data_IF_601575550411
#
_entry.id   IF_601575550411
#
_cell.length_a   1.000
_cell.length_b   1.000
_cell.length_c   1.000
_cell.angle_alpha   90.00
_cell.angle_beta   90.00
_cell.angle_gamma   90.00
#
_symmetry.space_group_name_H-M   'P 1'
#
loop_
_entity.id
_entity.type
_entity.pdbx_description
1 polymer ?
#
# COMPACT_ATOMS: atom_id res chain seq x y z
N UNK A 1 -0.19 -7.94 0.76
CA UNK A 1 1.47 -8.34 1.15
C UNK A 1 1.65 -8.46 2.45
N UNK A 2 1.32 -7.89 3.39
CA UNK A 2 1.36 -8.33 5.01
C UNK A 2 0.77 -9.88 5.38
N UNK A 3 -0.48 -10.50 4.36
CA UNK A 3 -0.97 -11.40 4.29
C UNK A 3 -0.60 -12.21 3.84
N UNK A 4 0.28 -12.21 2.56
CA UNK A 4 1.15 -13.28 1.85
C UNK A 4 2.65 -13.73 2.65
N UNK A 5 3.14 -12.83 3.81
CA UNK A 5 4.53 -12.81 4.47
C UNK A 5 3.51 -13.79 5.66
N UNK A 6 2.00 -12.88 6.08
CA UNK A 6 1.46 -14.22 7.15
C UNK A 6 1.64 -15.51 6.76
N UNK A 7 0.81 -15.77 5.76
CA UNK A 7 0.80 -16.84 5.05
C UNK A 7 2.16 -17.71 5.06
N UNK A 8 2.89 -16.96 4.74
CA UNK A 8 3.96 -18.34 4.39
C UNK A 8 5.58 -18.12 5.71
N UNK A 9 4.83 -16.86 6.75
CA UNK A 9 6.10 -16.89 8.06
C UNK A 9 5.14 -16.95 9.30
N UNK A 10 4.23 -16.74 9.55
CA UNK A 10 3.15 -16.45 10.38
C UNK A 10 3.33 -14.95 10.36
N UNK A 11 2.79 -15.03 12.10
CA UNK A 11 2.75 -13.46 12.52
C UNK A 11 3.95 -12.58 12.84
N UNK A 12 4.28 -11.28 12.45
CA UNK A 12 5.33 -10.71 12.64
C UNK A 12 5.23 -10.30 14.62
N UNK A 13 6.53 -11.02 14.96
CA UNK A 13 6.38 -10.09 16.30
C UNK A 13 6.31 -11.51 16.94
N UNK A 14 5.48 -12.33 16.48
CA UNK A 14 5.16 -13.53 17.91
C UNK A 14 5.68 -15.01 17.28
N UNK A 15 5.68 -15.23 15.85
CA UNK A 15 6.50 -16.17 15.29
C UNK A 15 7.65 -16.28 14.66
N UNK A 16 7.94 -14.67 14.77
CA UNK A 16 9.88 -14.66 14.15
C UNK A 16 9.88 -13.27 14.66
N UNK A 17 11.32 -13.20 14.64
CA UNK A 17 11.87 -11.47 15.47
C UNK A 17 11.45 -10.58 14.18
N UNK A 18 11.48 -9.28 14.83
CA UNK A 18 11.04 -8.25 14.10
C UNK A 18 12.14 -7.62 12.97
N UNK A 19 13.02 -7.99 13.60
CA UNK A 19 14.54 -7.91 12.92
C UNK A 19 14.63 -8.61 11.56
N UNK A 20 13.72 -9.77 11.40
CA UNK A 20 14.15 -10.45 10.43
C UNK A 20 12.99 -9.87 9.37
N UNK A 21 12.09 -9.35 9.80
CA UNK A 21 10.98 -9.26 8.98
C UNK A 21 11.13 -8.75 7.37
N UNK A 22 12.08 -7.74 6.99
CA UNK A 22 12.50 -6.84 5.72
C UNK A 22 13.31 -8.37 5.43
N UNK A 23 14.10 -9.66 5.72
CA UNK A 23 15.04 -9.97 4.86
C UNK A 23 13.31 -11.37 4.87
N UNK A 24 12.48 -11.71 5.17
CA UNK A 24 10.99 -11.85 4.89
C UNK A 24 10.14 -11.66 3.56
N UNK A 25 10.15 -10.29 3.93
CA UNK A 25 9.47 -9.47 2.63
C UNK A 25 9.98 -9.66 1.69
N UNK A 26 11.36 -9.12 1.53
CA UNK A 26 12.31 -8.89 0.16
C UNK A 26 11.48 -9.58 -0.68
N UNK A 27 11.48 -11.09 -0.53
CA UNK A 27 11.38 -11.97 -1.66
C UNK A 27 9.87 -12.17 -2.08
N UNK A 28 9.05 -12.03 -0.82
CA UNK A 28 7.80 -12.23 -1.58
C UNK A 28 7.24 -10.79 -2.61
N UNK A 29 7.71 -9.83 -1.92
CA UNK A 29 8.02 -7.98 -2.76
C UNK A 29 8.41 -8.32 -4.41
N UNK A 30 9.20 -9.16 -4.33
CA UNK A 30 9.71 -9.71 -5.35
C UNK A 30 8.94 -10.65 -6.44
N UNK A 31 8.34 -11.25 -6.01
CA UNK A 31 7.37 -12.11 -6.46
C UNK A 31 6.00 -11.67 -7.03
N UNK A 32 5.51 -10.75 -5.94
CA UNK A 32 4.52 -9.90 -6.54
C UNK A 32 4.67 -8.69 -7.38
N UNK A 33 5.64 -8.34 -7.08
CA UNK A 33 6.34 -7.23 -8.52
C UNK A 33 6.33 -8.30 -10.00
N UNK A 34 6.70 -9.22 -10.12
CA UNK A 34 6.97 -9.97 -11.39
C UNK A 34 5.34 -10.56 -11.27
N UNK A 35 4.41 -10.88 -10.71
CA UNK A 35 3.06 -10.94 -11.28
C UNK A 35 2.37 -9.45 -11.21
N UNK A 36 1.98 -8.55 -10.49
CA UNK A 36 1.95 -7.04 -10.91
C UNK A 36 2.19 -6.86 -12.22
N UNK A 37 2.99 -7.02 -12.44
CA UNK A 37 3.76 -6.41 -14.43
C UNK A 37 2.87 -7.48 -14.96
N UNK A 38 3.06 -8.64 -14.97
CA UNK A 38 2.34 -10.23 -15.50
C UNK A 38 1.15 -9.20 -15.97
N UNK A 39 0.28 -9.45 -15.14
CA UNK A 39 -1.56 -8.97 -15.19
C UNK A 39 -1.19 -7.55 -15.96
N UNK A 40 -0.68 -6.67 -15.65
CA UNK A 40 -0.83 -5.52 -16.53
C UNK A 40 -0.11 -5.51 -18.34
N UNK A 41 0.31 -6.60 -18.09
CA UNK A 41 1.06 -6.95 -19.34
C UNK A 41 0.04 -7.76 -19.96
N UNK A 42 -1.27 -8.29 -19.60
CA UNK A 42 -2.08 -9.18 -19.97
C UNK A 42 -3.58 -8.37 -19.66
N UNK A 43 -3.24 -6.85 -19.63
CA UNK A 43 -4.13 -5.75 -20.05
C UNK A 43 -5.15 -5.74 -18.86
N UNK A 44 -4.96 -6.54 -17.88
CA UNK A 44 -5.84 -6.29 -16.45
C UNK A 44 -5.74 -4.62 -15.72
N UNK A 45 -6.56 -4.41 -15.34
CA UNK A 45 -6.41 -3.51 -14.04
C UNK A 45 -5.87 -4.10 -12.97
N UNK A 46 -4.95 -3.79 -12.68
CA UNK A 46 -4.77 -4.47 -11.00
C UNK A 46 -4.29 -3.20 -10.06
N UNK A 47 -5.30 -3.05 -8.75
CA UNK A 47 -4.96 -2.28 -7.69
C UNK A 47 -3.76 -3.31 -6.74
N UNK A 48 -2.70 -2.28 -6.69
CA UNK A 48 -1.76 -2.26 -5.51
C UNK A 48 -1.99 -2.43 -3.73
N UNK A 49 -2.81 -2.99 -3.46
CA UNK A 49 -2.56 -2.50 -1.91
C UNK A 49 -1.55 -2.95 -1.18
N UNK A 50 -0.60 -2.17 -1.01
CA UNK A 50 0.59 -2.15 0.01
C UNK A 50 0.64 -0.75 0.13
N UNK A 51 1.02 -0.49 1.79
CA UNK A 51 1.67 0.35 2.35
C UNK A 51 2.57 1.68 1.12
N UNK A 52 3.44 1.62 0.73
CA UNK A 52 4.43 2.48 0.31
C UNK A 52 4.72 3.48 0.93
N UNK A 53 5.77 3.32 1.77
CA UNK A 53 5.72 4.13 2.67
C UNK A 53 6.92 5.19 2.28
N UNK A 54 7.79 4.61 1.39
CA UNK A 54 9.08 5.86 0.89
C UNK A 54 8.55 5.93 -0.80
N UNK A 55 9.13 6.96 -1.03
CA UNK A 55 9.21 7.86 -2.15
C UNK A 55 9.64 7.15 -2.97
N UNK A 56 11.01 6.17 -3.27
CA UNK A 56 11.80 5.50 -3.62
C UNK A 56 10.72 4.43 -4.13
N UNK A 57 10.16 3.59 -3.26
CA UNK A 57 9.34 2.64 -3.33
C UNK A 57 8.16 2.94 -4.09
N UNK A 58 7.61 4.33 -4.05
CA UNK A 58 6.19 4.00 -5.25
C UNK A 58 6.78 4.64 -6.73
N UNK A 59 7.85 5.07 -5.96
CA UNK A 59 8.44 5.45 -7.70
C UNK A 59 8.85 3.76 -8.26
N UNK A 60 9.45 2.99 -7.67
CA UNK A 60 9.71 1.79 -8.14
C UNK A 60 8.98 1.08 -8.35
N UNK A 61 7.94 1.08 -8.36
CA UNK A 61 6.24 0.26 -8.84
C UNK A 61 6.00 1.16 -9.71
N UNK A 62 5.66 2.39 -10.09
CA UNK A 62 5.15 2.98 -11.06
C UNK A 62 5.79 2.99 -11.81
N UNK A 63 7.53 2.70 -12.48
CA UNK A 63 8.37 2.37 -13.18
C UNK A 63 8.32 0.81 -13.68
N UNK A 64 7.44 -0.07 -12.80
CA UNK A 64 6.90 -1.59 -12.82
C UNK A 64 5.62 -1.40 -13.74
N UNK A 65 4.50 -0.56 -13.27
CA UNK A 65 3.42 -0.17 -14.35
C UNK A 65 3.75 0.34 -15.65
N UNK A 66 4.97 1.82 -15.75
CA UNK A 66 5.17 2.17 -16.87
C UNK A 66 5.73 1.53 -18.18
N UNK A 67 7.03 -0.05 -16.99
CA UNK A 67 7.45 -0.37 -18.11
C UNK A 67 6.44 -1.63 -18.80
N UNK A 68 5.14 -2.28 -18.31
CA UNK A 68 3.97 -2.87 -18.69
C UNK A 68 3.95 -2.32 -19.86
N UNK A 69 3.37 -0.96 -19.65
CA UNK A 69 3.05 -0.06 -20.82
C UNK A 69 1.61 0.11 -20.10
N UNK A 70 1.31 0.16 -18.87
CA UNK A 70 0.01 0.77 -18.04
C UNK A 70 0.36 2.28 -17.72
N UNK A 71 -0.78 2.65 -17.38
CA UNK A 71 -0.79 4.01 -16.40
C UNK A 71 -0.57 3.47 -14.92
N UNK A 72 -0.35 4.44 -14.04
CA UNK A 72 -0.30 4.23 -12.88
C UNK A 72 -0.72 5.50 -11.99
N UNK A 73 -1.59 4.91 -11.40
CA UNK A 73 -2.24 6.26 -10.70
C UNK A 73 -2.13 6.04 -9.34
N UNK A 74 -1.96 6.86 -8.24
CA UNK A 74 -1.93 6.70 -7.07
C UNK A 74 -2.80 7.32 -6.41
N UNK A 75 -3.66 6.55 -5.74
CA UNK A 75 -4.54 7.62 -4.12
C UNK A 75 -3.90 7.67 -2.86
N UNK A 76 -4.11 8.94 -2.69
CA UNK A 76 -3.15 8.96 -1.08
C UNK A 76 -4.87 9.01 -0.35
N UNK A 77 -4.54 8.66 0.75
CA UNK A 77 -5.79 8.05 2.05
C UNK A 77 -4.95 8.56 3.31
N UNK A 78 -5.11 10.24 3.67
CA UNK A 78 -4.78 11.22 4.54
C UNK A 78 -5.61 10.61 5.99
N UNK A 79 -4.85 9.79 6.81
CA UNK A 79 -5.31 10.12 8.31
C UNK A 79 -4.45 10.91 9.28
N UNK A 80 -5.07 11.40 10.37
CA UNK A 80 -4.50 12.06 11.26
C UNK A 80 -4.33 10.98 12.69
N UNK A 81 -3.22 11.13 13.03
CA UNK A 81 -2.50 10.31 14.04
C UNK A 81 -3.50 10.32 15.26
N UNK A 82 -4.76 10.99 15.59
CA UNK A 82 -5.48 10.74 16.07
C UNK A 82 -6.62 9.71 15.38
N UNK A 83 -6.67 10.26 14.38
CA UNK A 83 -7.20 8.89 13.70
C UNK A 83 -7.17 7.26 13.63
N UNK A 84 -5.59 7.26 13.33
CA UNK A 84 -4.89 6.26 13.14
C UNK A 84 -5.18 5.28 14.91
N UNK A 85 -4.89 6.45 15.72
CA UNK A 85 -5.05 5.72 16.96
C UNK A 85 -6.37 5.17 17.38
N UNK A 86 -7.39 5.81 17.01
CA UNK A 86 -8.88 5.52 16.79
C UNK A 86 -9.46 3.91 16.36
N UNK A 87 -8.58 4.20 14.97
CA UNK A 87 -8.73 2.67 14.09
C UNK A 87 -8.05 1.79 14.78
N UNK A 88 -6.50 2.21 15.48
CA UNK A 88 -5.87 0.65 16.25
C UNK A 88 -6.74 0.32 17.22
N UNK A 89 -7.53 1.52 17.95
CA UNK A 89 -8.03 0.72 19.53
C UNK A 89 -9.30 -0.22 19.02
N UNK A 90 -9.90 -0.09 17.92
CA UNK A 90 -10.78 -0.74 17.30
C UNK A 90 -10.14 -2.24 16.68
N UNK A 91 -9.56 -2.12 16.21
CA UNK A 91 -8.79 -3.04 15.22
C UNK A 91 -7.49 -3.78 16.21
N UNK A 92 -6.76 -3.37 17.05
CA UNK A 92 -6.08 -4.18 18.16
C UNK A 92 -6.22 -5.37 18.95
N UNK A 93 -7.76 -5.45 19.18
CA UNK A 93 -8.30 -6.62 19.99
C UNK A 93 -8.74 -7.29 19.21
N UNK A 94 -9.00 -7.59 17.68
CA UNK A 94 -9.10 -8.76 16.91
C UNK A 94 -8.16 -9.46 17.13
N UNK A 95 -8.24 -10.69 16.50
CA UNK A 95 -6.99 -11.70 16.41
C UNK A 95 -7.01 -12.62 15.38
N UNK A 96 -7.65 -11.74 14.09
CA UNK A 96 -7.63 -11.98 12.69
C UNK A 96 -6.06 -11.80 12.28
N UNK A 97 -5.80 -11.92 11.12
CA UNK A 97 -4.41 -11.63 10.37
C UNK A 97 -4.25 -10.09 9.96
N UNK A 98 -5.50 -10.17 10.06
CA UNK A 98 -5.34 -8.02 9.46
C UNK A 98 -5.21 -7.34 10.53
N UNK A 99 -5.38 -7.93 11.76
CA UNK A 99 -5.20 -7.07 13.19
C UNK A 99 -3.64 -7.24 14.11
N UNK A 100 -2.67 -7.07 12.85
CA UNK A 100 -1.35 -6.74 13.92
C UNK A 100 -1.76 -5.73 14.87
N UNK A 101 -1.16 -6.28 16.06
CA UNK A 101 -1.37 -5.30 17.33
C UNK A 101 -0.15 -4.61 17.60
N UNK A 102 -0.13 -2.62 17.15
CA UNK A 102 0.53 -1.59 17.15
C UNK A 102 0.22 -0.85 18.47
N UNK A 103 0.83 -0.97 19.35
CA UNK A 103 0.92 0.43 19.83
C UNK A 103 0.97 1.98 19.15
N UNK A 104 0.96 3.03 20.22
CA UNK A 104 0.96 4.10 19.82
C UNK A 104 2.66 4.89 20.03
N UNK A 105 3.46 4.08 20.21
CA UNK A 105 4.10 4.30 20.33
C UNK A 105 5.17 4.10 19.27
N UNK A 106 4.75 2.73 18.70
CA UNK A 106 5.31 2.06 17.30
C UNK A 106 4.41 2.98 16.13
N UNK A 107 3.38 3.60 16.30
CA UNK A 107 2.59 4.51 15.32
C UNK A 107 3.72 5.54 15.59
N UNK A 108 4.14 6.10 16.72
CA UNK A 108 4.81 7.23 16.24
C UNK A 108 6.03 6.60 15.63
N UNK A 109 6.64 5.73 15.05
CA UNK A 109 8.05 5.31 14.57
C UNK A 109 7.73 5.29 13.47
N UNK A 110 6.45 4.47 13.30
CA UNK A 110 6.01 4.26 11.46
C UNK A 110 5.71 5.75 11.21
N UNK A 111 5.10 6.48 11.75
CA UNK A 111 4.92 8.21 11.20
C UNK A 111 5.77 8.66 10.81
N UNK A 112 6.84 8.73 11.84
CA UNK A 112 8.32 9.09 11.40
C UNK A 112 8.92 8.96 10.36
N UNK A 113 8.86 7.62 9.67
CA UNK A 113 9.41 7.50 8.70
C UNK A 113 8.96 6.98 7.46
N UNK A 114 7.53 7.68 7.77
CA UNK A 114 6.73 7.75 6.25
C UNK A 114 6.88 9.16 5.62
N UNK A 115 6.54 9.27 4.71
CA UNK A 115 6.83 10.12 3.46
C UNK A 115 5.55 10.57 2.59
N UNK A 116 4.92 10.98 3.19
CA UNK A 116 3.78 12.22 2.36
C UNK A 116 4.60 12.04 1.07
N UNK A 117 3.17 11.70 0.01
CA UNK A 117 3.30 11.92 -1.28
C UNK A 117 3.94 13.82 -1.87
N UNK A 118 4.72 13.77 -2.35
CA UNK A 118 5.04 15.09 -3.06
C UNK A 118 3.99 15.71 -4.28
N UNK A 119 4.23 16.82 -4.24
CA UNK A 119 2.76 17.27 -5.15
C UNK A 119 3.49 16.89 -6.15
N UNK A 120 4.37 16.12 -6.85
CA UNK A 120 5.38 15.78 -8.42
C UNK A 120 4.90 14.70 -8.57
N UNK A 121 4.30 13.85 -7.35
CA UNK A 121 4.05 12.39 -7.70
C UNK A 121 2.43 11.97 -7.80
N UNK A 122 1.67 13.71 -8.20
CA UNK A 122 0.62 13.73 -8.85
C UNK A 122 -0.58 12.62 -8.01
N UNK A 123 -0.30 12.52 -6.97
CA UNK A 123 -1.04 11.39 -5.77
C UNK A 123 -2.96 12.17 -5.63
N UNK A 124 -3.72 11.22 -6.28
CA UNK A 124 -4.93 11.50 -6.02
C UNK A 124 -5.45 11.62 -4.31
N UNK A 125 -5.38 12.45 -4.04
CA UNK A 125 -5.71 12.64 -2.25
C UNK A 125 -7.50 12.40 -2.10
N UNK A 126 -7.53 11.30 -1.57
CA UNK A 126 -8.47 11.17 -0.79
C UNK A 126 -9.46 12.14 0.33
N UNK A 127 -10.35 12.73 0.05
CA UNK A 127 -11.30 13.38 0.95
C UNK A 127 -12.03 13.32 2.01
N UNK A 128 -12.49 12.05 1.69
CA UNK A 128 -13.47 11.46 2.15
C UNK A 128 -14.68 10.89 1.98
N UNK A 129 -15.10 11.63 0.31
CA UNK A 129 -15.67 11.28 -0.73
C UNK A 129 -15.25 10.00 -1.20
N UNK A 130 -15.61 9.45 -1.42
CA UNK A 130 -15.72 7.78 -1.67
C UNK A 130 -16.27 7.85 -3.12
N UNK A 131 -17.21 8.52 -3.52
CA UNK A 131 -17.60 8.48 -4.73
C UNK A 131 -17.05 9.34 -6.22
N UNK A 132 -16.92 10.50 -4.95
CA UNK A 132 -15.89 11.56 -5.89
C UNK A 132 -14.48 10.78 -6.77
N UNK A 133 -13.66 9.97 -5.37
CA UNK A 133 -12.62 9.07 -5.60
C UNK A 133 -13.04 8.19 -7.10
N UNK A 134 -14.00 7.08 -7.03
CA UNK A 134 -14.49 6.42 -7.45
C UNK A 134 -14.44 7.16 -9.14
N UNK A 135 -15.63 8.20 -9.46
CA UNK A 135 -16.03 8.76 -10.45
C UNK A 135 -14.18 9.27 -11.39
N UNK A 136 -13.84 9.97 -10.71
CA UNK A 136 -12.18 10.11 -10.68
C UNK A 136 -11.91 9.23 -11.78
N UNK A 137 -11.38 7.83 -10.97
CA UNK A 137 -10.69 6.68 -11.00
C UNK A 137 -11.58 6.43 -12.88
N UNK A 138 -12.81 6.04 -12.73
CA UNK A 138 -13.41 5.54 -14.20
C UNK A 138 -13.05 6.79 -15.07
N UNK A 139 -13.24 8.25 -15.39
CA UNK A 139 -12.75 9.06 -15.59
C UNK A 139 -11.47 8.99 -16.09
N UNK A 140 -10.27 8.39 -15.34
CA UNK A 140 -9.04 7.94 -16.18
C UNK A 140 -9.06 6.91 -16.83
N UNK A 141 -9.80 5.93 -16.98
CA UNK A 141 -9.77 5.15 -17.59
C UNK A 141 -10.22 5.05 -19.34
N UNK A 142 -10.98 5.82 -19.30
CA UNK A 142 -11.94 6.59 -21.02
C UNK A 142 -10.41 7.13 -21.57
N UNK A 143 -10.44 6.17 -22.93
CA UNK A 143 -9.05 6.98 -24.05
C UNK A 143 -9.30 8.04 -23.60
N UNK A 144 -8.68 9.46 -24.50
CA UNK A 144 -9.00 10.92 -24.51
C UNK A 144 -9.56 11.02 -25.41
N UNK A 145 -10.92 11.16 -25.33
CA UNK A 145 -12.14 11.62 -26.16
C UNK A 145 -10.73 12.86 -27.62
N UNK A 146 -10.59 12.06 -28.79
CA UNK A 146 -10.19 12.69 -29.60
C UNK A 146 -11.08 13.81 -30.32
#
# INVERSE_FOLDING_TARGET
MDEEVHRLHGRYGVDYPEDTYAARERPVVAALRTRFGAELRAGRDVVLDHGLWRREERQSWRDTARGAGARAVMVYLPASREELLARLALRNPREDADALTVTPEALDDFLARFESPGADEDALVHDGDTARLVDTLAALREPPRG
#
